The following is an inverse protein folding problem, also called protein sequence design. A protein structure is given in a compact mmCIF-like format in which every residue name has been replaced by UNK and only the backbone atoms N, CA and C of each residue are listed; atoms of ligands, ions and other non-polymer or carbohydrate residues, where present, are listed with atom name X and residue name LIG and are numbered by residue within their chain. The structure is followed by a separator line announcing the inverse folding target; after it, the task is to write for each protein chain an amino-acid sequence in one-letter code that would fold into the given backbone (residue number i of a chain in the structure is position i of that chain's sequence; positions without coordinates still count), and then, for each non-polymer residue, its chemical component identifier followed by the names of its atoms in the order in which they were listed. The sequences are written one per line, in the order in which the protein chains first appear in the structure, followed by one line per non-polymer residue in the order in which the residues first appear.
data_IF_878023350392
#
_entry.id   IF_878023350392
#
_cell.length_a   1.000
_cell.length_b   1.000
_cell.length_c   1.000
_cell.angle_alpha   90.00
_cell.angle_beta   90.00
_cell.angle_gamma   90.00
#
_symmetry.space_group_name_H-M   'P 1'
#
loop_
_entity.id
_entity.type
_entity.pdbx_description
1 polymer ?
#
# COMPACT_ATOMS: atom_id res chain seq x y z
N UNK A 1 20.44 -15.90 0.24
CA UNK A 1 18.62 -15.24 -0.42
C UNK A 1 18.61 -14.19 -0.87
N UNK A 2 18.47 -13.90 -1.94
CA UNK A 2 18.00 -12.49 -2.58
C UNK A 2 17.05 -11.75 -2.14
N UNK A 3 16.95 -10.07 -2.49
CA UNK A 3 15.96 -9.48 -1.93
C UNK A 3 16.31 -9.00 -3.77
N UNK A 4 15.18 -8.14 -3.96
CA UNK A 4 14.51 -6.99 -5.31
C UNK A 4 14.26 -5.56 -4.35
N UNK A 5 14.50 -4.84 -4.28
CA UNK A 5 14.41 -3.72 -3.77
C UNK A 5 13.38 -3.09 -5.15
N UNK A 6 11.75 -2.78 -5.07
CA UNK A 6 11.70 -1.89 -6.53
C UNK A 6 10.80 -0.42 -6.26
N UNK A 7 11.70 0.58 -6.72
CA UNK A 7 11.66 1.91 -6.97
C UNK A 7 10.61 2.31 -8.06
N UNK A 8 9.38 2.80 -8.02
CA UNK A 8 8.71 3.94 -8.26
C UNK A 8 9.43 5.15 -8.78
N UNK A 9 9.73 6.27 -10.00
CA UNK A 9 10.76 7.04 -9.87
C UNK A 9 9.24 7.76 -11.13
N UNK A 10 8.81 9.40 -10.41
CA UNK A 10 8.32 10.11 -11.23
C UNK A 10 7.79 11.64 -10.20
N UNK A 11 8.54 12.46 -10.49
CA UNK A 11 8.57 14.19 -10.28
C UNK A 11 9.29 14.14 -8.09
N UNK A 12 10.73 13.30 -8.53
CA UNK A 12 11.57 13.27 -7.11
C UNK A 12 12.17 13.54 -7.15
N UNK A 13 12.80 14.62 -8.06
CA UNK A 13 14.18 15.30 -8.13
C UNK A 13 15.21 15.87 -6.58
N UNK A 14 13.82 16.32 -5.96
CA UNK A 14 14.48 16.73 -4.34
C UNK A 14 14.96 15.76 -3.61
N UNK A 15 14.08 14.53 -3.64
CA UNK A 15 14.26 13.25 -2.88
C UNK A 15 15.13 12.32 -3.08
N UNK A 16 15.05 11.93 -4.78
CA UNK A 16 15.73 10.98 -5.10
C UNK A 16 16.89 9.90 -4.69
N UNK A 17 17.61 11.89 -4.36
CA UNK A 17 19.46 11.37 -3.73
C UNK A 17 19.18 10.63 -2.76
N UNK A 18 19.20 10.93 -1.69
CA UNK A 18 18.86 10.83 -0.66
C UNK A 18 18.28 9.46 -0.10
N UNK A 19 16.84 9.10 -1.22
CA UNK A 19 16.57 7.50 -1.57
C UNK A 19 17.67 6.61 -1.50
N UNK A 20 18.41 6.85 -3.46
CA UNK A 20 18.95 6.14 -3.48
C UNK A 20 20.61 5.74 -2.51
N UNK A 21 20.94 6.52 -2.20
CA UNK A 21 22.08 6.61 -0.87
C UNK A 21 21.57 5.72 -0.06
N UNK A 22 20.59 5.53 0.86
CA UNK A 22 20.30 5.32 1.71
C UNK A 22 19.67 3.47 1.09
N UNK A 23 19.07 3.43 0.14
CA UNK A 23 19.51 2.18 -0.70
C UNK A 23 20.62 1.13 -0.92
N UNK A 24 21.75 2.31 -1.40
CA UNK A 24 22.94 1.55 -1.86
C UNK A 24 23.57 1.87 -0.44
N UNK A 25 23.80 1.90 0.74
CA UNK A 25 24.06 1.96 2.00
C UNK A 25 23.57 0.82 2.86
N UNK A 26 22.68 -0.41 2.35
CA UNK A 26 22.66 -1.21 3.04
C UNK A 26 23.22 -2.14 3.39
N UNK A 27 23.41 -2.86 4.66
CA UNK A 27 24.27 -3.67 5.56
C UNK A 27 23.95 -5.10 4.27
N UNK A 28 23.15 -5.51 4.24
CA UNK A 28 22.87 -6.65 3.06
C UNK A 28 23.15 -6.21 1.99
N UNK A 29 24.22 -7.12 1.46
CA UNK A 29 24.22 -7.52 0.61
C UNK A 29 24.05 -7.95 -0.95
N UNK A 30 23.27 -9.25 -0.44
CA UNK A 30 22.71 -10.00 -1.83
C UNK A 30 21.10 -9.11 -2.42
N UNK A 31 20.97 -7.93 -2.62
CA UNK A 31 20.65 -6.74 -2.63
C UNK A 31 20.13 -6.46 -4.50
N UNK A 32 19.37 -6.47 -5.22
CA UNK A 32 18.93 -6.11 -6.81
C UNK A 32 18.47 -4.82 -6.24
N UNK A 33 18.60 -3.79 -6.81
CA UNK A 33 17.74 -2.81 -7.29
C UNK A 33 17.07 -2.57 -8.85
N UNK A 34 15.66 -2.17 -8.61
CA UNK A 34 15.14 -2.15 -9.77
C UNK A 34 14.13 -0.70 -9.81
N UNK A 35 14.37 0.24 -10.51
CA UNK A 35 13.91 1.64 -10.65
C UNK A 35 13.06 1.59 -11.68
N UNK A 36 12.27 2.10 -11.76
CA UNK A 36 11.12 2.34 -13.08
C UNK A 36 10.82 3.93 -13.01
N UNK A 37 11.77 4.57 -14.55
CA UNK A 37 11.06 5.62 -14.89
C UNK A 37 9.90 5.45 -15.50
N UNK A 38 8.91 6.57 -14.87
CA UNK A 38 7.14 6.35 -15.13
C UNK A 38 7.39 7.81 -16.02
N UNK A 39 8.27 8.06 -16.95
CA UNK A 39 8.31 9.14 -17.76
C UNK A 39 8.43 10.24 -16.65
N UNK A 40 9.24 10.58 -16.05
CA UNK A 40 9.36 11.31 -15.15
C UNK A 40 10.28 12.61 -15.94
N UNK A 41 8.68 13.99 -15.52
CA UNK A 41 9.48 15.45 -16.61
C UNK A 41 10.51 16.05 -15.67
N UNK A 42 11.51 15.73 -14.70
CA UNK A 42 12.47 16.39 -14.11
C UNK A 42 13.80 15.58 -14.12
N UNK A 43 14.68 15.92 -13.76
CA UNK A 43 16.12 15.77 -13.66
C UNK A 43 16.04 14.46 -12.26
N UNK A 44 15.26 13.17 -12.09
CA UNK A 44 15.20 12.59 -11.02
C UNK A 44 16.15 11.14 -11.68
N UNK A 45 15.87 11.00 -12.86
CA UNK A 45 16.82 9.77 -13.10
C UNK A 45 18.32 9.81 -13.82
N UNK A 46 18.64 11.76 -14.10
CA UNK A 46 19.80 11.96 -14.18
C UNK A 46 20.34 11.99 -13.02
N UNK A 47 19.92 11.99 -11.61
CA UNK A 47 20.39 12.31 -10.08
C UNK A 47 20.67 10.70 -9.99
N UNK A 48 19.61 10.14 -10.25
CA UNK A 48 19.95 8.55 -9.97
C UNK A 48 21.04 8.10 -10.40
N UNK A 49 21.36 8.68 -11.72
CA UNK A 49 22.65 7.98 -12.46
C UNK A 49 23.89 8.39 -11.96
N UNK A 50 24.00 9.63 -11.44
CA UNK A 50 25.05 10.14 -10.41
C UNK A 50 25.18 9.33 -9.20
N UNK A 51 24.43 9.29 -8.59
CA UNK A 51 24.34 8.31 -7.38
C UNK A 51 24.94 7.04 -7.90
N UNK A 52 24.40 6.59 -8.30
CA UNK A 52 24.84 4.75 -9.25
C UNK A 52 26.17 4.89 -9.61
N UNK A 53 27.19 6.02 -9.61
CA UNK A 53 28.25 5.88 -10.17
C UNK A 53 29.16 6.37 -8.99
N UNK A 54 27.94 6.30 -7.86
CA UNK A 54 29.41 6.63 -6.56
C UNK A 54 28.90 5.25 -5.53
N UNK A 55 28.55 4.28 -6.03
CA UNK A 55 27.36 2.67 -5.72
C UNK A 55 28.37 1.96 -7.08
N UNK A 56 29.10 1.24 -7.44
CA UNK A 56 29.45 0.51 -8.78
C UNK A 56 29.39 -1.02 -8.60
N UNK A 57 29.57 -1.08 -7.02
CA UNK A 57 29.32 -2.50 -7.09
C UNK A 57 28.01 -3.20 -6.43
N UNK A 58 26.80 -2.13 -6.74
CA UNK A 58 25.80 -2.53 -6.31
C UNK A 58 24.72 -3.04 -7.47
N UNK A 59 24.13 -3.93 -7.62
CA UNK A 59 23.63 -4.24 -9.15
C UNK A 59 22.24 -3.83 -9.12
N UNK A 60 21.89 -2.70 -9.97
CA UNK A 60 21.21 -1.45 -10.19
C UNK A 60 20.53 -1.51 -11.56
N UNK A 61 19.38 -1.96 -11.98
CA UNK A 61 18.53 -1.51 -12.92
C UNK A 61 17.27 -0.73 -13.50
N UNK A 62 17.42 0.44 -13.93
CA UNK A 62 16.13 1.33 -14.49
C UNK A 62 15.46 0.61 -15.77
N UNK A 63 14.38 0.74 -15.69
CA UNK A 63 13.73 0.23 -16.52
C UNK A 63 13.02 1.52 -16.50
N UNK A 64 12.60 1.61 -17.76
CA UNK A 64 11.23 3.20 -18.36
C UNK A 64 10.05 2.44 -18.91
N UNK A 65 9.00 3.47 -18.55
CA UNK A 65 8.38 3.15 -19.17
C UNK A 65 7.45 3.95 -20.44
N UNK A 66 7.06 3.05 -21.59
CA UNK A 66 6.87 3.97 -22.51
C UNK A 66 5.95 5.16 -22.32
N UNK A 67 5.40 5.65 -21.70
CA UNK A 67 4.17 6.67 -21.07
C UNK A 67 4.10 6.31 -19.86
N UNK A 68 4.04 7.56 -19.36
CA UNK A 68 3.04 7.76 -17.73
C UNK A 68 2.13 6.61 -17.44
N UNK A 69 1.93 5.94 -16.68
CA UNK A 69 1.21 4.93 -16.39
C UNK A 69 0.43 4.89 -15.01
N UNK A 70 1.29 6.00 -14.25
CA UNK A 70 0.62 6.16 -12.82
C UNK A 70 1.47 5.26 -11.87
N UNK A 71 1.03 5.12 -10.59
CA UNK A 71 2.06 4.83 -9.38
C UNK A 71 1.19 3.00 -9.56
N UNK A 72 0.13 3.14 -9.82
CA UNK A 72 -0.29 1.64 -9.99
C UNK A 72 -0.01 0.84 -10.61
N UNK A 73 0.01 1.47 -12.39
CA UNK A 73 0.74 1.18 -13.44
C UNK A 73 2.57 0.76 -13.49
N UNK A 74 2.84 1.47 -13.14
CA UNK A 74 4.60 1.25 -12.38
C UNK A 74 4.98 0.22 -11.76
N UNK A 75 3.91 0.09 -10.12
CA UNK A 75 4.11 -0.89 -9.26
C UNK A 75 3.52 -2.33 -9.96
N UNK A 76 3.06 -2.05 -11.04
CA UNK A 76 2.67 -3.51 -11.64
C UNK A 76 3.50 -3.71 -12.69
N UNK A 77 4.17 -3.14 -13.01
CA UNK A 77 5.77 -3.49 -14.26
C UNK A 77 6.82 -4.14 -13.00
N UNK A 78 6.87 -2.95 -12.29
CA UNK A 78 8.12 -3.82 -11.06
C UNK A 78 7.94 -4.69 -10.93
N UNK A 79 6.49 -5.08 -9.96
CA UNK A 79 6.45 -6.49 -9.89
C UNK A 79 6.87 -7.79 -10.62
N UNK A 80 6.91 -7.37 -12.05
CA UNK A 80 7.10 -8.35 -12.72
C UNK A 80 8.21 -8.47 -13.11
N UNK A 81 9.57 -7.70 -12.78
CA UNK A 81 10.87 -7.86 -12.62
C UNK A 81 11.71 -8.70 -11.27
N UNK A 82 10.39 -9.00 -10.19
CA UNK A 82 11.17 -9.38 -9.05
C UNK A 82 11.30 -11.15 -9.25
N UNK A 83 12.67 -11.32 -9.59
CA UNK A 83 12.84 -12.80 -9.66
C UNK A 83 13.41 -13.14 -8.23
N UNK A 84 13.86 -12.34 -7.34
CA UNK A 84 14.59 -13.01 -6.24
C UNK A 84 13.36 -14.07 -5.49
N UNK A 85 14.12 -14.13 -3.56
CA UNK A 85 13.27 -14.64 -2.75
C UNK A 85 12.37 -13.77 -2.27
N UNK A 86 12.89 -12.82 -2.43
CA UNK A 86 12.41 -11.79 -1.55
C UNK A 86 12.12 -10.70 -2.24
N UNK A 87 10.86 -9.74 -1.93
CA UNK A 87 10.75 -8.31 -2.37
C UNK A 87 10.88 -7.23 -1.17
N UNK A 88 11.03 -5.85 -1.81
CA UNK A 88 10.44 -4.89 -0.84
C UNK A 88 10.23 -3.70 -1.66
N UNK A 89 9.25 -2.81 -1.30
CA UNK A 89 8.54 -1.95 -1.91
C UNK A 89 9.31 -0.26 -1.26
N UNK A 90 10.04 0.18 -1.83
CA UNK A 90 10.58 1.65 -1.41
C UNK A 90 9.81 3.00 -2.24
N UNK A 91 9.22 3.72 -1.92
CA UNK A 91 8.84 5.04 -2.68
C UNK A 91 10.23 5.97 -2.62
N UNK A 92 9.87 6.20 -3.61
CA UNK A 92 11.53 6.89 -4.28
C UNK A 92 11.97 8.93 -3.46
N UNK A 93 10.50 9.21 -2.67
CA UNK A 93 11.10 10.11 -2.05
C UNK A 93 11.18 9.85 -0.32
N UNK A 94 11.48 8.59 0.00
CA UNK A 94 11.96 7.69 1.49
C UNK A 94 12.65 7.51 1.44
N UNK A 95 13.02 6.94 2.72
CA UNK A 95 14.72 6.31 3.59
C UNK A 95 14.38 5.52 4.42
N UNK A 96 15.80 4.57 4.08
CA UNK A 96 15.69 3.06 4.43
C UNK A 96 17.23 3.62 5.83
N UNK A 97 17.02 3.09 7.02
CA UNK A 97 18.05 2.87 7.65
C UNK A 97 18.75 1.58 7.18
N UNK A 98 20.06 1.55 7.45
CA UNK A 98 21.07 1.31 6.89
C UNK A 98 21.07 -0.35 6.91
N UNK A 99 20.91 -0.65 8.18
CA UNK A 99 20.74 -2.14 8.39
C UNK A 99 18.69 -2.95 7.72
N UNK A 100 17.98 -2.04 7.67
CA UNK A 100 16.65 -2.67 7.32
C UNK A 100 16.49 -3.67 6.34
N UNK A 101 16.80 -4.05 5.78
CA UNK A 101 16.46 -5.25 4.83
C UNK A 101 17.71 -6.22 5.68
N UNK A 102 18.46 -6.22 6.28
CA UNK A 102 19.58 -7.08 7.14
C UNK A 102 18.29 -7.65 8.00
N UNK A 103 17.34 -6.43 8.84
CA UNK A 103 16.79 -6.82 10.18
C UNK A 103 15.61 -7.19 9.48
N UNK A 104 14.74 -6.81 8.57
CA UNK A 104 13.68 -7.74 7.92
C UNK A 104 14.07 -9.27 7.11
N UNK A 105 15.08 -9.76 7.00
CA UNK A 105 15.35 -10.91 6.66
C UNK A 105 15.92 -11.38 7.34
N UNK A 106 16.43 -11.46 8.00
CA UNK A 106 16.74 -12.04 9.51
C UNK A 106 15.17 -12.25 10.33
N UNK A 107 14.61 -11.47 10.71
CA UNK A 107 13.21 -12.01 10.98
C UNK A 107 12.17 -12.62 10.22
N UNK A 108 12.65 -12.53 8.75
CA UNK A 108 11.66 -13.70 7.82
C UNK A 108 11.99 -14.98 7.96
N UNK A 109 13.75 -14.86 8.35
CA UNK A 109 14.26 -16.54 8.28
C UNK A 109 14.08 -17.30 9.67
N UNK A 110 13.62 -16.55 10.66
CA UNK A 110 13.15 -16.54 12.05
C UNK A 110 11.73 -17.15 11.79
N UNK A 111 10.72 -16.77 11.56
CA UNK A 111 9.04 -16.62 11.61
C UNK A 111 9.41 -17.80 10.24
N UNK A 112 9.19 -17.63 8.62
CA UNK A 112 8.84 -18.43 7.32
C UNK A 112 7.90 -17.89 7.18
N UNK A 113 7.04 -16.52 7.41
CA UNK A 113 5.96 -16.19 7.15
C UNK A 113 5.98 -15.27 5.39
N UNK A 114 4.86 -15.69 5.46
CA UNK A 114 4.80 -14.55 3.77
C UNK A 114 5.40 -13.11 4.08
N UNK A 115 5.18 -12.59 5.16
CA UNK A 115 5.45 -10.74 5.06
C UNK A 115 5.85 -10.97 6.51
N UNK A 116 6.89 -9.92 6.42
CA UNK A 116 7.31 -9.43 7.30
C UNK A 116 7.17 -7.85 7.82
N UNK A 117 6.10 -7.46 9.02
CA UNK A 117 6.18 -6.06 8.87
C UNK A 117 7.12 -5.20 9.77
N UNK A 118 8.36 -4.65 9.68
CA UNK A 118 9.16 -3.58 10.40
C UNK A 118 8.24 -1.97 10.83
N UNK A 119 8.38 -1.70 12.12
CA UNK A 119 8.23 -0.16 12.61
C UNK A 119 8.92 0.91 11.53
N UNK A 120 8.59 1.96 11.34
CA UNK A 120 8.60 2.87 10.92
C UNK A 120 8.69 4.43 12.07
N UNK A 121 9.48 5.69 11.25
CA UNK A 121 9.52 6.36 11.73
C UNK A 121 9.07 7.60 10.78
N UNK A 122 8.88 8.99 11.41
CA UNK A 122 8.12 9.90 9.91
C UNK A 122 9.69 11.12 10.06
N UNK A 123 10.37 11.39 8.43
CA UNK A 123 11.17 12.18 8.20
C UNK A 123 10.65 13.34 8.19
N UNK A 124 11.10 14.51 8.48
CA UNK A 124 11.26 15.75 7.80
C UNK A 124 12.49 16.95 8.63
N UNK A 125 12.86 17.61 7.23
CA UNK A 125 14.05 18.57 7.21
C UNK A 125 15.24 17.52 7.76
N UNK A 126 15.79 16.69 7.49
CA UNK A 126 16.76 15.77 8.09
C UNK A 126 17.05 14.97 9.71
N UNK A 127 15.27 15.56 9.69
CA UNK A 127 15.15 14.76 11.65
C UNK A 127 14.42 14.07 11.33
N UNK A 128 14.73 12.64 12.44
CA UNK A 128 13.57 11.02 12.41
C UNK A 128 12.97 11.09 13.71
N UNK A 129 11.77 11.32 13.82
CA UNK A 129 10.37 11.67 14.87
C UNK A 129 9.36 10.33 14.81
N UNK A 130 8.42 10.31 15.41
CA UNK A 130 7.36 9.72 16.12
C UNK A 130 7.77 8.42 15.42
N UNK A 131 8.46 7.57 16.07
CA UNK A 131 8.42 5.68 15.44
C UNK A 131 7.37 5.21 15.99
N UNK A 132 6.87 4.46 15.00
CA UNK A 132 5.53 3.69 15.07
C UNK A 132 5.79 1.93 15.04
N UNK A 133 5.52 1.63 15.81
CA UNK A 133 5.97 0.02 15.65
C UNK A 133 4.59 -0.48 14.98
N UNK A 134 5.18 -1.77 14.25
CA UNK A 134 3.88 -2.54 14.05
C UNK A 134 2.51 -3.05 14.59
N UNK A 135 1.13 -3.39 14.30
CA UNK A 135 0.61 -4.06 14.83
C UNK A 135 0.47 -5.50 15.75
N UNK A 136 0.66 -5.52 17.26
CA UNK A 136 0.91 -6.77 17.38
C UNK A 136 -0.31 -7.89 17.66
N UNK A 137 -1.37 -7.58 17.18
CA UNK A 137 -3.05 -8.20 16.90
C UNK A 137 -2.37 -9.35 16.62
N UNK A 138 -2.63 -10.49 17.29
CA UNK A 138 -2.84 -11.76 16.61
C UNK A 138 -3.30 -11.98 15.05
N UNK A 139 -3.21 -12.90 14.07
CA UNK A 139 -3.39 -12.76 12.50
C UNK A 139 -5.25 -12.47 12.64
N UNK A 140 -5.80 -13.42 13.14
CA UNK A 140 -7.10 -12.52 12.62
C UNK A 140 -7.46 -11.81 13.43
N UNK A 141 -7.26 -11.02 14.53
CA UNK A 141 -8.13 -9.91 14.81
C UNK A 141 -7.03 -8.73 14.03
N UNK A 142 -5.70 -9.10 13.50
CA UNK A 142 -5.46 -7.99 12.39
C UNK A 142 -5.94 -8.04 11.04
N UNK A 143 -6.25 -8.99 10.76
CA UNK A 143 -6.95 -9.46 9.24
C UNK A 143 -8.19 -8.45 9.47
N UNK A 144 -9.28 -8.51 10.54
CA UNK A 144 -10.36 -7.67 10.77
C UNK A 144 -10.00 -6.55 10.68
N UNK A 145 -8.86 -5.74 11.52
CA UNK A 145 -8.92 -4.37 11.36
C UNK A 145 -8.53 -3.95 10.33
N UNK A 146 -7.85 -4.93 9.12
CA UNK A 146 -7.15 -4.44 7.94
C UNK A 146 -8.86 -4.54 6.73
N UNK A 147 -9.13 -5.64 6.83
CA UNK A 147 -10.40 -5.23 6.25
C UNK A 147 -11.60 -4.56 6.86
N UNK A 148 -11.51 -3.92 8.12
CA UNK A 148 -12.71 -2.68 8.36
C UNK A 148 -12.01 -1.29 7.56
N UNK A 149 -10.76 -1.47 7.36
CA UNK A 149 -9.99 -0.51 6.82
C UNK A 149 -9.28 0.30 7.57
N UNK A 150 -8.75 1.59 7.92
CA UNK A 150 -7.95 2.82 8.81
C UNK A 150 -7.83 2.09 9.97
N UNK A 151 -8.28 0.97 10.58
CA UNK A 151 -7.95 0.52 11.65
C UNK A 151 -6.40 -0.52 12.10
N UNK A 152 -6.01 -0.12 11.01
CA UNK A 152 -4.10 -0.61 10.80
C UNK A 152 -3.44 0.10 10.04
N UNK A 153 -2.58 -0.03 9.14
CA UNK A 153 -1.36 0.60 8.45
C UNK A 153 -1.71 -0.43 7.44
N UNK A 154 -2.35 0.30 6.58
CA UNK A 154 -2.16 -0.96 5.20
C UNK A 154 -0.72 -0.38 4.16
N UNK A 155 -0.40 0.43 4.38
CA UNK A 155 0.62 0.94 3.48
C UNK A 155 1.72 -0.55 2.91
N UNK A 156 2.15 -0.03 1.69
CA UNK A 156 2.43 -1.38 0.90
C UNK A 156 4.46 -1.44 1.52
N UNK A 157 4.89 -0.49 1.98
CA UNK A 157 6.26 0.13 1.99
C UNK A 157 6.87 -0.56 3.49
N UNK A 158 7.69 -0.57 3.98
CA UNK A 158 8.28 -0.93 5.36
C UNK A 158 7.94 -2.53 5.79
N UNK A 159 8.12 -3.10 4.58
CA UNK A 159 7.59 -4.62 4.89
C UNK A 159 8.28 -5.89 3.70
N UNK A 160 9.16 -6.68 3.87
CA UNK A 160 9.55 -8.05 3.33
C UNK A 160 8.51 -8.70 2.81
N UNK A 161 8.54 -9.04 1.73
CA UNK A 161 7.69 -9.89 0.99
C UNK A 161 8.12 -11.03 0.78
N UNK A 162 7.79 -12.39 0.74
CA UNK A 162 7.89 -13.84 0.15
C UNK A 162 7.52 -13.65 -1.13
N UNK A 163 8.56 -13.85 -2.59
CA UNK A 163 8.15 -13.38 -3.57
C UNK A 163 6.97 -14.88 -4.37
N UNK A 164 6.84 -15.50 -3.85
CA UNK A 164 5.96 -16.36 -3.79
C UNK A 164 4.41 -16.44 -3.88
N UNK A 165 4.04 -14.82 -3.06
CA UNK A 165 2.86 -14.28 -2.64
C UNK A 165 2.45 -13.33 -3.93
N UNK A 166 2.94 -13.27 -4.81
CA UNK A 166 2.74 -12.53 -5.99
C UNK A 166 1.94 -13.95 -6.81
N UNK A 167 2.13 -15.21 -6.60
CA UNK A 167 1.20 -16.06 -7.58
C UNK A 167 -0.41 -16.13 -6.55
N UNK A 168 -0.45 -15.91 -5.22
CA UNK A 168 -1.45 -16.29 -4.45
C UNK A 168 -1.98 -14.81 -4.86
N UNK A 169 -1.75 -13.61 -5.41
CA UNK A 169 -1.97 -12.22 -5.94
C UNK A 169 -1.83 -11.99 -7.16
N UNK A 170 -2.25 -12.23 -8.63
CA UNK A 170 -1.75 -11.73 -9.45
C UNK A 170 -1.26 -10.69 -10.06
N UNK A 171 -2.16 -9.85 -9.53
CA UNK A 171 -2.70 -8.59 -10.28
C UNK A 171 -2.33 -7.99 -8.87
N UNK A 172 -1.09 -7.96 -7.99
CA UNK A 172 -1.03 -7.49 -7.06
C UNK A 172 -0.93 -5.57 -7.17
N UNK A 173 -0.74 -5.00 -8.17
CA UNK A 173 -0.98 -3.62 -8.65
C UNK A 173 -1.47 -3.68 -9.77
N UNK A 174 -2.68 -2.65 -10.07
CA UNK A 174 -3.05 -2.72 -11.41
C UNK A 174 -3.31 -1.01 -11.85
N UNK A 175 -3.24 -1.13 -12.83
CA UNK A 175 -3.00 0.14 -14.02
C UNK A 175 -4.24 0.48 -13.76
N UNK A 176 -4.02 2.21 -13.44
CA UNK A 176 -5.44 3.01 -13.18
C UNK A 176 -6.23 3.00 -11.93
N UNK A 177 -4.95 2.68 -11.01
CA UNK A 177 -5.52 2.52 -9.62
C UNK A 177 -4.22 2.94 -9.13
N UNK A 178 -4.20 4.67 -9.22
CA UNK A 178 -3.23 5.31 -8.37
C UNK A 178 -3.33 5.78 -7.34
N UNK A 179 -4.49 5.93 -6.74
CA UNK A 179 -5.25 6.49 -5.60
C UNK A 179 -5.87 5.06 -4.15
N UNK A 180 -5.25 4.50 -3.19
CA UNK A 180 -5.00 3.30 -2.92
C UNK A 180 -4.96 2.47 -3.30
N UNK A 181 -3.80 1.89 -4.32
CA UNK A 181 -3.32 0.56 -4.86
C UNK A 181 -2.53 0.04 -3.35
N UNK A 182 -2.20 0.52 -2.47
CA UNK A 182 -1.73 0.17 -1.54
C UNK A 182 -2.59 -0.47 -0.37
N UNK A 183 -3.63 0.39 -0.16
CA UNK A 183 -5.17 -0.73 0.28
C UNK A 183 -5.65 -1.95 -0.58
N UNK A 184 -5.50 -1.37 -2.09
CA UNK A 184 -5.85 -2.90 -2.65
C UNK A 184 -5.15 -3.72 -2.85
N UNK A 185 -3.62 -3.60 -2.25
CA UNK A 185 -2.83 -4.55 -2.85
C UNK A 185 -2.90 -5.19 -0.99
N UNK A 186 -2.39 -4.72 0.04
CA UNK A 186 -2.67 -5.03 1.29
C UNK A 186 -4.12 -5.93 1.60
N UNK A 187 -4.53 -5.08 1.61
CA UNK A 187 -6.20 -6.13 1.81
C UNK A 187 -6.57 -7.15 1.71
N UNK A 188 -6.26 -6.94 0.37
CA UNK A 188 -5.93 -8.94 -0.80
C UNK A 188 -4.94 -9.80 -0.25
N UNK A 189 -3.29 -9.18 0.45
CA UNK A 189 -2.69 -10.01 0.67
C UNK A 189 -2.65 -10.61 1.53
N UNK A 190 -3.40 -9.49 2.35
CA UNK A 190 -3.57 -10.41 4.25
C UNK A 190 -4.63 -11.29 3.74
N UNK A 191 -5.17 -11.43 2.84
CA UNK A 191 -6.60 -12.50 3.27
C UNK A 191 -6.02 -14.03 2.83
N UNK A 192 -4.54 -13.95 2.51
CA UNK A 192 -4.03 -14.77 1.76
C UNK A 192 -2.28 -15.58 2.30
N UNK A 193 -2.25 -14.08 2.92
CA UNK A 193 -0.90 -14.30 3.98
C UNK A 193 -0.47 -14.80 5.14
N UNK A 194 0.38 -15.01 5.38
CA UNK A 194 0.75 -15.03 7.14
C UNK A 194 1.73 -14.03 6.92
N UNK A 195 1.63 -13.31 9.05
CA UNK A 195 2.65 -12.06 8.84
C UNK A 195 3.18 -12.58 9.92
N UNK A 196 4.33 -11.53 9.98
CA UNK A 196 4.92 -11.36 11.21
C UNK A 196 5.48 -10.20 11.25
N UNK A 197 6.45 -9.93 12.56
CA UNK A 197 6.93 -8.18 12.60
C UNK A 197 8.08 -8.42 13.46
N UNK A 198 8.48 -7.30 12.91
CA UNK A 198 9.87 -6.32 14.27
C UNK A 198 9.51 -4.99 14.65
N UNK A 199 9.96 -4.65 15.93
CA UNK A 199 9.64 -3.39 16.45
C UNK A 199 10.33 -2.50 15.61
N UNK A 200 11.58 -3.28 15.19
CA UNK A 200 12.64 -1.88 14.73
C UNK A 200 12.15 -1.32 14.17
N UNK A 201 12.63 0.23 13.60
CA UNK A 201 12.25 0.94 12.84
C UNK A 201 13.35 0.44 11.48
N UNK A 202 12.75 0.19 10.38
CA UNK A 202 12.84 -0.44 8.95
C UNK A 202 12.71 0.74 7.61
N UNK A 203 11.91 2.06 7.99
CA UNK A 203 11.51 2.67 7.37
C UNK A 203 11.21 4.46 7.72
N UNK A 204 11.88 5.15 6.91
CA UNK A 204 11.91 6.69 7.53
C UNK A 204 10.81 7.23 6.47
N UNK A 205 9.56 7.33 6.73
CA UNK A 205 8.53 7.89 5.77
C UNK A 205 8.77 9.89 5.88
N UNK A 206 8.99 10.68 4.80
CA UNK A 206 9.21 11.81 4.62
C UNK A 206 7.65 12.26 4.46
N UNK A 207 7.71 13.40 5.65
CA UNK A 207 6.24 14.14 5.88
C UNK A 207 5.97 15.41 5.52
N UNK A 208 7.68 15.86 5.08
CA UNK A 208 8.05 17.10 4.40
C UNK A 208 7.41 17.62 2.48
N UNK A 209 7.34 16.48 2.13
CA UNK A 209 6.92 16.45 0.45
C UNK A 209 5.43 16.84 0.45
N UNK A 210 5.52 17.85 -0.16
CA UNK A 210 4.27 19.19 -0.39
C UNK A 210 3.67 18.45 -1.38
N UNK A 211 4.11 18.00 -2.39
CA UNK A 211 3.38 17.49 -3.40
C UNK A 211 3.19 15.45 -3.83
N UNK A 212 2.87 15.23 -2.13
CA UNK A 212 2.34 13.66 -2.20
C UNK A 212 1.04 13.50 -2.41
N UNK A 213 0.92 12.58 -2.56
CA UNK A 213 -0.61 12.22 -3.48
C UNK A 213 -1.86 12.27 -2.07
N UNK A 214 -0.89 11.77 -1.50
CA UNK A 214 -1.85 12.18 0.08
C UNK A 214 -2.41 13.20 0.14
N UNK A 215 -2.27 14.45 -0.36
CA UNK A 215 -2.37 15.84 0.26
C UNK A 215 -3.56 16.33 -0.39
N UNK A 216 -3.60 15.68 -1.60
CA UNK A 216 -4.34 16.45 -2.71
C UNK A 216 -5.31 15.77 -3.12
N UNK A 217 -6.06 15.13 -2.55
CA UNK A 217 -7.70 14.10 -2.95
C UNK A 217 -8.42 14.57 -4.32
N UNK A 218 -8.00 14.32 -5.16
CA UNK A 218 -9.14 15.02 -6.35
C UNK A 218 -10.03 14.08 -6.61
N UNK A 219 -11.49 14.16 -7.88
CA UNK A 219 -12.23 13.02 -8.35
C UNK A 219 -11.74 11.94 -8.79
N UNK A 220 -10.59 12.16 -9.56
CA UNK A 220 -9.52 11.18 -9.79
C UNK A 220 -9.06 10.24 -8.81
N UNK A 221 -8.51 10.93 -7.28
CA UNK A 221 -8.28 10.24 -6.90
C UNK A 221 -9.38 9.54 -6.00
N UNK A 222 -10.72 9.79 -6.15
CA UNK A 222 -11.61 9.25 -5.31
C UNK A 222 -12.43 7.92 -6.31
N UNK A 223 -12.35 7.86 -7.64
CA UNK A 223 -12.68 7.15 -8.52
C UNK A 223 -11.51 5.77 -8.81
N UNK A 224 -10.47 5.87 -8.53
CA UNK A 224 -9.37 5.48 -8.05
C UNK A 224 -9.65 4.67 -6.87
N UNK A 225 -10.12 5.46 -6.07
CA UNK A 225 -10.35 4.37 -4.37
C UNK A 225 -11.27 3.51 -4.74
N UNK A 226 -12.57 3.84 -5.57
CA UNK A 226 -13.52 3.04 -6.01
C UNK A 226 -13.22 2.02 -6.76
N UNK A 227 -12.47 1.96 -7.58
CA UNK A 227 -11.83 0.99 -8.59
C UNK A 227 -11.25 -0.09 -7.41
N UNK A 228 -10.41 0.57 -6.77
CA UNK A 228 -9.83 -0.33 -5.51
C UNK A 228 -10.63 -1.31 -4.85
N UNK A 229 -11.75 -0.86 -4.06
CA UNK A 229 -12.53 -0.96 -3.51
C UNK A 229 -13.33 -2.16 -4.30
N UNK A 230 -13.51 -2.05 -5.72
CA UNK A 230 -14.26 -3.34 -6.53
C UNK A 230 -13.50 -4.30 -6.95
N UNK A 231 -11.90 -3.79 -6.31
CA UNK A 231 -11.21 -4.89 -7.34
C UNK A 231 -10.79 -5.97 -5.86
N UNK A 232 -10.89 -5.26 -4.68
CA UNK A 232 -10.78 -5.99 -3.35
C UNK A 232 -12.29 -7.13 -3.57
N UNK A 233 -13.52 -6.41 -3.49
CA UNK A 233 -14.74 -7.50 -3.49
C UNK A 233 -14.64 -8.28 -4.55
N UNK A 234 -14.08 -8.32 -5.72
CA UNK A 234 -14.32 -8.90 -6.66
C UNK A 234 -13.05 -10.20 -5.88
N UNK A 235 -12.19 -10.29 -5.34
CA UNK A 235 -10.95 -11.19 -4.88
C UNK A 235 -11.70 -12.07 -3.66
N UNK A 236 -13.05 -11.60 -3.41
CA UNK A 236 -13.04 -12.43 -1.83
C UNK A 236 -14.12 -12.84 -2.34
N UNK A 237 -15.05 -12.35 -3.18
CA UNK A 237 -16.18 -13.37 -3.97
C UNK A 237 -15.70 -14.63 -4.96
N UNK A 238 -14.76 -13.89 -5.60
CA UNK A 238 -14.62 -15.30 -6.47
C UNK A 238 -13.99 -16.43 -5.60
N UNK A 239 -13.78 -16.07 -4.32
CA UNK A 239 -12.95 -17.24 -3.41
C UNK A 239 -14.48 -17.72 -2.45
N UNK A 240 -15.30 -17.18 -2.79
CA UNK A 240 -16.85 -17.86 -2.00
C UNK A 240 -16.67 -17.24 -0.32
N UNK A 241 -15.90 -16.54 0.09
CA UNK A 241 -16.14 -15.49 1.37
C UNK A 241 -16.25 -13.95 1.05
N UNK A 242 -17.06 -13.48 1.78
CA UNK A 242 -17.02 -11.88 1.85
C UNK A 242 -17.02 -11.84 3.46
N UNK A 243 -15.95 -11.50 4.21
CA UNK A 243 -16.00 -11.17 5.38
C UNK A 243 -16.62 -10.12 6.00
N UNK A 244 -17.65 -9.97 7.27
CA UNK A 244 -18.37 -9.17 7.33
C UNK A 244 -17.29 -7.92 7.49
N UNK A 245 -16.27 -7.93 8.16
CA UNK A 245 -15.59 -6.91 8.82
C UNK A 245 -14.89 -6.35 7.08
N UNK A 246 -15.09 -7.10 6.24
CA UNK A 246 -14.23 -6.40 4.55
C UNK A 246 -15.64 -5.41 4.27
N UNK A 247 -17.38 -5.80 4.23
CA UNK A 247 -18.47 -5.09 3.96
C UNK A 247 -18.10 -4.07 4.24
N UNK A 248 -18.07 -3.71 5.95
CA UNK A 248 -17.94 -2.33 6.69
C UNK A 248 -17.19 -1.85 6.01
N UNK A 249 -15.79 -1.65 6.21
CA UNK A 249 -15.00 -1.25 5.15
C UNK A 249 -15.26 -0.89 3.75
N UNK A 250 -15.83 -1.22 3.10
CA UNK A 250 -16.20 -1.11 1.62
C UNK A 250 -17.74 0.05 1.79
N UNK A 251 -18.49 -0.78 3.08
CA UNK A 251 -19.59 0.53 3.59
C UNK A 251 -19.07 2.26 3.83
N UNK A 252 -17.49 2.06 4.72
CA UNK A 252 -17.06 3.59 5.09
C UNK A 252 -17.04 3.98 3.49
N UNK A 253 -16.65 3.88 2.46
CA UNK A 253 -16.09 4.42 1.02
C UNK A 253 -17.71 4.80 0.51
N UNK A 254 -18.73 4.03 0.36
CA UNK A 254 -20.34 4.93 0.12
C UNK A 254 -20.48 5.88 1.19
N UNK A 255 -20.40 5.71 2.74
CA UNK A 255 -20.42 6.75 3.22
C UNK A 255 -19.71 7.96 3.21
N UNK A 256 -18.54 7.87 2.93
CA UNK A 256 -17.69 9.19 2.65
C UNK A 256 -18.03 9.45 1.27
N UNK A 257 -19.10 9.49 0.29
CA UNK A 257 -19.01 9.49 -0.93
C UNK A 257 -20.31 10.38 -0.73
N UNK A 258 -21.28 10.04 -0.05
CA UNK A 258 -22.45 10.34 0.61
C UNK A 258 -22.47 11.49 1.25
N UNK A 259 -21.46 11.83 2.10
CA UNK A 259 -21.14 12.81 2.88
C UNK A 259 -20.30 14.15 2.32
N UNK A 260 -19.93 13.74 0.55
CA UNK A 260 -19.08 14.80 -0.31
C UNK A 260 -19.95 15.06 -1.03
N UNK A 261 -21.52 14.61 -1.09
CA UNK A 261 -22.04 14.44 -2.25
C UNK A 261 -22.31 14.13 -3.59
N UNK A 262 -21.29 12.91 -3.55
CA UNK A 262 -20.95 12.54 -4.87
C UNK A 262 -22.33 11.73 -5.62
N UNK A 263 -22.15 11.38 -6.93
CA UNK A 263 -23.28 10.67 -7.54
C UNK A 263 -23.11 8.84 -6.82
N UNK A 264 -24.33 9.11 -6.16
CA UNK A 264 -24.01 7.43 -4.98
C UNK A 264 -24.55 6.07 -6.34
N UNK A 265 -24.88 6.34 -7.54
CA UNK A 265 -25.82 5.81 -8.85
C UNK A 265 -24.51 5.22 -9.55
N UNK A 266 -23.39 6.20 -10.10
CA UNK A 266 -22.12 6.21 -10.58
C UNK A 266 -20.88 5.54 -9.56
N UNK A 267 -21.36 5.42 -8.40
CA UNK A 267 -20.34 4.87 -7.13
C UNK A 267 -20.61 3.60 -7.18
N UNK A 268 -22.21 2.97 -6.90
CA UNK A 268 -22.38 1.66 -7.30
C UNK A 268 -22.25 0.91 -8.26
N UNK A 269 -22.59 1.43 -9.52
CA UNK A 269 -22.24 1.09 -10.85
C UNK A 269 -21.10 0.66 -10.52
N UNK A 270 -20.04 0.92 -10.40
CA UNK A 270 -18.78 0.99 -9.98
C UNK A 270 -18.48 -0.21 -9.06
N UNK A 271 -18.62 -0.58 -8.40
CA UNK A 271 -18.37 -1.06 -6.80
C UNK A 271 -19.75 -2.55 -7.05
N UNK A 272 -20.76 -2.62 -7.82
CA UNK A 272 -21.54 -3.61 -8.33
C UNK A 272 -21.42 -4.46 -6.89
N UNK A 273 -21.74 -3.61 -5.99
CA UNK A 273 -21.71 -4.44 -4.36
C UNK A 273 -23.61 -4.74 -4.00
N UNK A 274 -23.70 -6.27 -3.97
CA UNK A 274 -24.53 -6.45 -2.80
C UNK A 274 -24.53 -7.04 -1.67
N UNK A 275 -24.66 -6.64 -0.43
CA UNK A 275 -24.49 -6.79 0.91
C UNK A 275 -24.91 -8.68 1.55
N UNK A 276 -24.22 -8.61 1.56
CA UNK A 276 -24.21 -10.46 2.25
C UNK A 276 -24.81 -10.54 3.36
N UNK A 277 -24.38 -9.55 4.41
CA UNK A 277 -24.81 -9.73 5.99
C UNK A 277 -25.90 -8.82 6.12
N UNK A 278 -26.85 -9.38 7.28
CA UNK A 278 -28.13 -8.53 7.62
C UNK A 278 -27.43 -6.81 7.96
N UNK A 279 -26.43 -7.09 9.07
CA UNK A 279 -26.24 -5.90 9.36
C UNK A 279 -25.72 -4.65 8.05
N UNK A 280 -24.59 -5.17 7.44
CA UNK A 280 -24.61 -4.52 6.14
C UNK A 280 -25.31 -4.30 5.00
N UNK A 281 -26.38 -4.76 5.05
CA UNK A 281 -27.65 -4.59 4.47
C UNK A 281 -28.28 -3.10 5.19
N UNK A 282 -28.16 -3.46 6.36
CA UNK A 282 -28.92 -2.55 7.39
C UNK A 282 -28.46 -1.45 6.85
N UNK A 283 -26.81 -1.02 6.94
CA UNK A 283 -25.91 0.31 6.93
C UNK A 283 -26.47 0.80 5.09
N UNK A 284 -26.38 -0.33 4.30
CA UNK A 284 -26.50 0.34 2.73
C UNK A 284 -27.77 0.68 3.01
N UNK A 285 -28.37 0.05 3.06
CA UNK A 285 -30.11 1.44 3.04
C UNK A 285 -29.94 2.17 3.27
N UNK A 286 -29.29 2.54 4.85
CA UNK A 286 -29.37 4.09 5.21
C UNK A 286 -28.45 4.41 4.97
N UNK A 287 -27.67 4.27 4.31
CA UNK A 287 -26.52 4.97 2.87
C UNK A 287 -27.75 5.95 1.87
N UNK A 288 -28.05 4.83 1.19
CA UNK A 288 -29.25 5.42 0.06
C UNK A 288 -30.11 6.02 0.37
N UNK A 289 -30.76 5.47 1.54
CA UNK A 289 -31.90 6.32 1.90
C UNK A 289 -31.82 7.82 1.88
N UNK A 290 -32.47 8.70 1.14
CA UNK A 290 -32.85 10.33 1.54
C UNK A 290 -33.20 10.73 2.75
N UNK A 291 -34.38 9.88 3.16
CA UNK A 291 -34.98 10.09 4.14
C UNK A 291 -34.05 9.82 5.60
N UNK A 292 -33.18 9.32 5.56
CA UNK A 292 -32.50 9.25 6.93
C UNK A 292 -31.35 9.91 6.86
N UNK A 293 -31.15 11.11 7.90
CA UNK A 293 -30.20 12.31 8.61
C UNK A 293 -28.69 11.19 8.33
N UNK A 294 -28.10 11.74 7.77
CA UNK A 294 -26.48 11.34 7.81
C UNK A 294 -25.75 11.31 9.17
N UNK A 295 -26.52 11.45 9.97
CA UNK A 295 -25.73 11.41 11.35
C UNK A 295 -26.32 10.37 11.79
N UNK A 296 -27.37 9.70 11.42
CA UNK A 296 -27.69 8.84 11.86
C UNK A 296 -27.05 7.40 11.66
N UNK A 297 -27.19 7.21 10.73
CA UNK A 297 -26.04 6.55 9.45
C UNK A 297 -24.80 6.29 10.20
N UNK A 298 -24.34 7.76 10.50
CA UNK A 298 -22.56 7.60 10.81
C UNK A 298 -22.74 6.64 12.54
N UNK A 299 -23.47 6.95 13.13
CA UNK A 299 -23.92 6.66 14.57
C UNK A 299 -24.00 4.98 14.59
N UNK A 300 -24.64 4.03 13.50
CA UNK A 300 -24.95 3.06 13.58
C UNK A 300 -23.73 2.68 12.43
N UNK A 301 -22.97 2.75 11.58
CA UNK A 301 -21.59 2.92 11.10
C UNK A 301 -20.74 2.78 12.32
N UNK A 302 -20.44 3.33 13.20
CA UNK A 302 -19.40 3.48 14.23
C UNK A 302 -19.83 1.95 15.10
N UNK A 303 -21.12 2.12 15.54
CA UNK A 303 -21.26 0.68 16.23
C UNK A 303 -21.09 -0.55 15.69
N UNK A 304 -21.18 -0.58 14.54
CA UNK A 304 -21.24 -1.83 13.56
C UNK A 304 -19.71 -2.22 12.94
N UNK A 305 -18.64 -0.88 13.38
CA UNK A 305 -17.51 -1.04 13.08
C UNK A 305 -16.98 -1.69 14.01
N UNK A 306 -17.13 -1.13 15.30
CA UNK A 306 -16.69 -1.73 16.37
C UNK A 306 -16.78 -3.26 16.68
N UNK A 307 -17.78 -3.83 16.37
CA UNK A 307 -18.21 -5.07 16.15
C UNK A 307 -17.33 -6.24 15.70
N UNK A 308 -17.17 -5.30 14.33
CA UNK A 308 -16.50 -5.98 13.08
C UNK A 308 -15.05 -5.76 13.12
N UNK A 309 -14.60 -4.88 14.30
CA UNK A 309 -13.01 -4.90 14.70
C UNK A 309 -12.54 -5.94 15.31
#
# INVERSE_FOLDING_TARGET
MTVTIIVPVYGVEKYIRECAVSLFSQTYDKIEYVFCDDCTPDRSIEILHEVMAEYPERHVRIIKNEQNKGLGGTRARLIKEVKSDYFLIVDSDDILPENAVETLVKRMKETGTDIVEGGYAEYCNGNICNPKAPSHDNDTKYKRKAWCQNLVSLHIWGKLYQSGIIKKVPDLFIEGIDYAEDICAMTRLIGVATRSWTDEVVYHYRIDNNSSYTKNISEKSIKSYFKAQAKILSFYLQRGHLPFALEIGILNTLRECRRRGLDMQEMNETLRYVPEHFRAKLLYNMFHSTSIPLIISDYMYRVFRLVAS
#
